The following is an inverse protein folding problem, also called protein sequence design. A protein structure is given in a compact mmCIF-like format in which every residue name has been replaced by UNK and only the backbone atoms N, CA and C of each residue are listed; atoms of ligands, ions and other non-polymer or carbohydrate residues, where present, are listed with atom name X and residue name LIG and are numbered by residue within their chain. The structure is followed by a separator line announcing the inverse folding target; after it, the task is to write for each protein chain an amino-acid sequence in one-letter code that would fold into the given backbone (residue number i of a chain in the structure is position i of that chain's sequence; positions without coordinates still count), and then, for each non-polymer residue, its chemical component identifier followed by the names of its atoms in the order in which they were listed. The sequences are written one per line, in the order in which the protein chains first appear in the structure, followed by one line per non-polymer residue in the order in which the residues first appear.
data_IF_602380876746
#
_entry.id   IF_602380876746
#
_cell.length_a   1.000
_cell.length_b   1.000
_cell.length_c   1.000
_cell.angle_alpha   90.00
_cell.angle_beta   90.00
_cell.angle_gamma   90.00
#
_symmetry.space_group_name_H-M   'P 1'
#
loop_
_entity.id
_entity.type
_entity.pdbx_description
1 polymer ?
#
# COMPACT_ATOMS: atom_id res chain seq x y z
N UNK A 1 7.21 8.99 -15.34
CA UNK A 1 6.65 9.60 -14.11
C UNK A 1 5.62 8.50 -13.78
N UNK A 2 4.66 8.47 -12.51
CA UNK A 2 4.39 7.47 -11.98
C UNK A 2 3.03 8.56 -10.78
N UNK A 3 1.36 7.99 -10.79
CA UNK A 3 1.13 8.28 -9.91
C UNK A 3 0.84 7.59 -8.91
N UNK A 4 0.92 8.37 -7.78
CA UNK A 4 0.89 7.73 -6.59
C UNK A 4 -0.37 7.82 -5.74
N UNK A 5 -0.91 6.83 -5.34
CA UNK A 5 -2.47 7.01 -4.78
C UNK A 5 -2.96 6.46 -3.83
N UNK A 6 -4.03 6.61 -3.13
CA UNK A 6 -3.73 5.42 -1.49
C UNK A 6 -6.01 5.93 -1.23
N UNK A 7 -6.49 5.04 -0.52
CA UNK A 7 -7.07 5.52 0.82
C UNK A 7 -8.58 6.54 -0.43
N UNK A 8 -8.86 5.81 -1.29
CA UNK A 8 -9.65 6.74 -2.38
C UNK A 8 -10.98 5.64 -3.24
N UNK A 9 -11.69 5.52 -3.24
CA UNK A 9 -13.24 6.64 -3.22
C UNK A 9 -13.26 6.52 -1.56
N UNK A 10 -12.99 5.80 -0.84
CA UNK A 10 -13.06 5.67 1.17
C UNK A 10 -14.59 6.16 1.67
N UNK A 11 -14.60 7.25 1.51
CA UNK A 11 -16.12 7.60 1.90
C UNK A 11 -17.44 8.30 0.36
N UNK A 12 -18.13 8.73 1.33
CA UNK A 12 -19.16 9.14 0.15
C UNK A 12 -18.87 10.64 -0.08
N UNK A 13 -17.40 11.16 0.49
CA UNK A 13 -16.87 12.47 -0.32
C UNK A 13 -16.03 12.18 -1.46
N UNK A 14 -15.71 11.02 -0.75
CA UNK A 14 -14.01 10.37 -2.42
C UNK A 14 -14.70 9.64 -3.45
N UNK A 15 -15.81 8.73 -3.44
CA UNK A 15 -16.68 9.05 -4.62
C UNK A 15 -17.37 10.37 -5.64
N UNK A 16 -17.42 11.21 -4.74
CA UNK A 16 -17.66 12.56 -5.27
C UNK A 16 -16.57 12.71 -5.93
N UNK A 17 -15.28 12.58 -5.59
CA UNK A 17 -14.43 13.81 -5.85
C UNK A 17 -13.05 13.34 -6.69
N UNK A 18 -13.28 11.71 -6.57
CA UNK A 18 -12.64 10.77 -7.32
C UNK A 18 -12.34 10.74 -9.04
N UNK A 19 -13.58 10.77 -9.27
CA UNK A 19 -13.74 11.16 -10.74
C UNK A 19 -12.84 12.40 -10.85
N UNK A 20 -12.68 13.41 -10.36
CA UNK A 20 -11.76 14.14 -10.83
C UNK A 20 -10.23 14.59 -10.78
N UNK A 21 -9.80 13.59 -9.68
CA UNK A 21 -8.23 12.85 -9.86
C UNK A 21 -8.34 11.76 -11.01
N UNK A 22 -8.95 10.63 -11.22
CA UNK A 22 -8.76 9.88 -12.17
C UNK A 22 -8.74 10.87 -14.08
N UNK A 23 -10.20 12.12 -13.77
CA UNK A 23 -9.59 12.52 -15.06
C UNK A 23 -8.11 13.78 -14.69
N UNK A 24 -7.85 14.30 -13.53
CA UNK A 24 -6.50 14.70 -14.15
C UNK A 24 -5.74 13.75 -13.94
N UNK A 25 -5.11 12.79 -13.58
CA UNK A 25 -3.85 11.54 -13.77
C UNK A 25 -4.78 10.78 -15.41
N UNK A 26 -5.55 10.77 -16.23
CA UNK A 26 -6.03 10.15 -17.33
C UNK A 26 -5.06 11.13 -18.36
N UNK A 27 -5.56 13.41 -18.01
CA UNK A 27 -5.13 14.50 -18.80
C UNK A 27 -3.55 14.35 -18.81
N UNK A 28 -2.82 13.19 -17.53
CA UNK A 28 -1.43 13.79 -18.29
C UNK A 28 -0.34 12.81 -18.37
N UNK A 29 0.05 13.64 -20.11
CA UNK A 29 0.17 12.98 -20.58
C UNK A 29 1.66 11.92 -20.12
N UNK A 30 2.43 12.40 -19.06
CA UNK A 30 3.61 12.12 -18.80
C UNK A 30 4.05 11.25 -17.35
N UNK A 31 2.26 10.34 -17.12
CA UNK A 31 2.04 9.81 -16.08
C UNK A 31 2.01 8.45 -16.96
N UNK A 32 2.57 7.38 -16.50
CA UNK A 32 3.44 5.89 -17.11
C UNK A 32 2.13 4.80 -16.38
N UNK A 33 1.77 4.76 -15.38
CA UNK A 33 0.42 4.12 -14.77
C UNK A 33 0.71 4.71 -13.06
N UNK A 34 -0.54 3.95 -12.32
CA UNK A 34 -0.48 4.51 -10.84
C UNK A 34 -0.55 3.55 -9.99
N UNK A 35 0.38 3.54 -8.78
CA UNK A 35 0.66 2.83 -8.11
C UNK A 35 -0.60 3.22 -7.04
N UNK A 36 -1.59 2.19 -6.64
CA UNK A 36 -2.43 2.14 -5.06
C UNK A 36 -2.38 1.52 -4.38
N UNK A 37 -2.32 2.20 -3.06
CA UNK A 37 -1.64 1.53 -1.90
C UNK A 37 -2.55 1.22 -1.18
N UNK A 38 -3.88 0.82 -1.06
CA UNK A 38 -4.82 0.32 -0.56
C UNK A 38 -6.21 1.39 -0.07
N UNK A 39 -7.23 0.28 0.66
CA UNK A 39 -8.49 1.03 1.41
C UNK A 39 -9.43 2.12 0.42
N UNK A 40 -9.94 1.63 -1.09
CA UNK A 40 -11.24 1.48 -1.72
C UNK A 40 -12.12 1.41 -1.06
N UNK A 41 -12.29 1.22 0.40
CA UNK A 41 -14.00 2.04 0.77
C UNK A 41 -13.34 2.01 2.68
N UNK A 42 -14.39 3.02 2.96
CA UNK A 42 -14.46 3.39 4.24
C UNK A 42 -14.61 2.06 5.52
N UNK A 43 -13.68 2.17 6.25
CA UNK A 43 -13.04 1.43 7.54
C UNK A 43 -14.79 1.79 8.72
N UNK A 44 -15.67 2.54 8.07
CA UNK A 44 -16.37 3.48 9.49
C UNK A 44 -17.83 3.87 8.47
N UNK A 45 -17.62 3.91 7.25
CA UNK A 45 -19.12 3.96 6.68
C UNK A 45 -19.34 2.69 5.67
N UNK A 46 -18.95 1.86 5.00
CA UNK A 46 -18.85 0.73 3.60
C UNK A 46 -19.29 -0.21 4.01
N UNK A 47 -19.78 -0.66 3.91
CA UNK A 47 -20.30 -2.45 4.18
C UNK A 47 -19.46 -3.14 3.31
N UNK A 48 -18.81 -4.12 3.62
CA UNK A 48 -18.48 -5.03 3.01
C UNK A 48 -19.24 -6.70 2.03
N UNK A 49 -20.37 -6.03 1.55
CA UNK A 49 -21.44 -6.39 0.68
C UNK A 49 -20.90 -7.39 -0.30
N UNK A 50 -20.89 -7.79 -0.77
CA UNK A 50 -20.22 -8.77 -2.01
C UNK A 50 -20.40 -8.03 -3.35
N UNK A 51 -21.77 -7.32 -3.36
CA UNK A 51 -21.50 -6.26 -4.73
C UNK A 51 -20.64 -5.42 -4.67
N UNK A 52 -20.23 -4.71 -3.28
CA UNK A 52 -19.07 -4.01 -3.15
C UNK A 52 -17.84 -4.23 -4.61
N UNK A 53 -17.24 -5.14 -4.15
CA UNK A 53 -15.77 -5.96 -5.03
C UNK A 53 -15.88 -5.41 -6.58
N UNK A 54 -17.05 -6.38 -7.27
CA UNK A 54 -16.97 -6.04 -8.42
C UNK A 54 -17.46 -4.46 -9.15
N UNK A 55 -18.37 -3.74 -8.18
CA UNK A 55 -18.71 -2.41 -8.11
C UNK A 55 -17.68 -1.74 -8.16
N UNK A 56 -16.47 -1.51 -7.27
CA UNK A 56 -15.34 -0.78 -7.34
C UNK A 56 -14.46 -1.51 -8.49
N UNK A 57 -14.46 -2.33 -8.54
CA UNK A 57 -13.85 -2.56 -10.16
C UNK A 57 -14.23 -1.69 -11.09
N UNK A 58 -15.51 -1.68 -11.60
CA UNK A 58 -15.97 -1.16 -12.65
C UNK A 58 -16.19 0.18 -12.64
N UNK A 59 -16.62 0.57 -11.48
CA UNK A 59 -16.65 2.13 -11.00
C UNK A 59 -15.75 3.19 -10.91
N UNK A 60 -14.54 2.23 -10.07
CA UNK A 60 -12.97 3.02 -9.83
C UNK A 60 -12.23 2.42 -10.88
N UNK A 61 -11.61 1.24 -10.51
CA UNK A 61 -10.70 0.99 -11.14
C UNK A 61 -10.63 0.73 -12.35
N UNK A 62 -11.78 0.41 -13.49
CA UNK A 62 -11.54 0.66 -14.54
C UNK A 62 -11.83 1.77 -15.30
N UNK A 63 -12.23 3.11 -14.73
CA UNK A 63 -12.00 3.99 -15.06
C UNK A 63 -10.31 4.83 -15.49
N UNK A 64 -9.80 4.24 -15.08
CA UNK A 64 -7.72 4.33 -15.19
C UNK A 64 -7.85 4.11 -16.74
N UNK A 65 -7.34 5.20 -17.81
CA UNK A 65 -6.99 4.68 -18.74
C UNK A 65 -5.52 4.08 -19.09
N UNK A 66 -4.56 3.81 -17.48
CA UNK A 66 -3.18 2.99 -17.70
C UNK A 66 -3.59 2.15 -16.53
N UNK A 67 -2.45 1.16 -16.26
CA UNK A 67 -2.52 0.64 -15.80
C UNK A 67 -2.05 0.73 -14.18
N UNK A 68 -3.00 0.07 -13.18
CA UNK A 68 -3.04 0.47 -11.52
C UNK A 68 -2.57 -0.95 -10.91
N UNK A 69 -1.21 -0.60 -10.45
CA UNK A 69 -1.02 -1.61 -9.80
C UNK A 69 -1.21 -1.38 -8.07
N UNK A 70 -1.85 -2.15 -7.76
CA UNK A 70 -2.60 -2.55 -6.35
C UNK A 70 -2.02 -3.17 -5.12
N UNK A 71 -2.09 -2.58 -4.51
CA UNK A 71 -1.50 -3.23 -2.66
C UNK A 71 -3.01 -3.37 -1.97
N UNK A 72 -3.13 -4.63 -1.30
CA UNK A 72 -4.42 -4.68 -0.50
C UNK A 72 -4.11 -3.68 0.62
N UNK A 73 -5.18 -2.97 0.97
CA UNK A 73 -5.69 -2.19 2.45
C UNK A 73 -6.47 -2.99 3.49
N UNK A 74 -6.46 -3.11 4.36
CA UNK A 74 -7.69 -3.32 5.86
C UNK A 74 -8.96 -3.02 5.49
N UNK A 75 -9.07 -2.35 4.83
CA UNK A 75 -10.49 -1.88 4.81
C UNK A 75 -11.50 -2.59 4.04
N UNK A 76 -10.88 -3.74 2.75
CA UNK A 76 -11.54 -4.35 1.67
C UNK A 76 -11.83 -5.54 2.96
N UNK A 77 -11.01 -6.10 3.61
CA UNK A 77 -11.02 -7.70 4.28
C UNK A 77 -11.16 -7.58 5.89
N UNK A 78 -9.95 -6.88 6.07
CA UNK A 78 -9.67 -7.24 7.58
C UNK A 78 -10.85 -6.70 8.50
N UNK A 79 -10.96 -5.22 7.95
CA UNK A 79 -11.81 -4.62 9.11
C UNK A 79 -13.28 -5.14 9.05
N UNK A 80 -13.65 -5.80 7.81
CA UNK A 80 -14.96 -5.63 7.46
C UNK A 80 -15.90 -6.90 8.57
N UNK A 81 -15.33 -7.83 9.59
CA UNK A 81 -15.35 -8.31 10.54
C UNK A 81 -16.66 -7.02 12.15
N UNK A 82 -15.93 -5.76 11.98
CA UNK A 82 -16.90 -4.55 12.38
C UNK A 82 -17.82 -4.78 12.35
N UNK A 83 -19.15 -4.20 12.80
CA UNK A 83 -20.64 -4.53 12.94
C UNK A 83 -21.07 -3.55 11.62
N UNK A 84 -20.49 -2.11 11.74
CA UNK A 84 -20.31 -0.79 10.72
C UNK A 84 -20.51 -1.22 9.78
N UNK A 85 -20.03 -2.47 9.43
CA UNK A 85 -18.62 -3.12 7.89
C UNK A 85 -19.66 -4.29 7.40
N UNK A 86 -20.17 -4.73 8.48
CA UNK A 86 -21.28 -5.76 8.46
C UNK A 86 -21.15 -6.87 8.72
N UNK A 87 -20.56 -7.62 9.46
CA UNK A 87 -19.68 -8.67 10.51
C UNK A 87 -19.63 -9.66 9.58
N UNK A 88 -18.85 -9.31 8.79
CA UNK A 88 -18.42 -10.52 8.26
C UNK A 88 -17.24 -11.08 8.48
N UNK A 89 -17.14 -12.36 7.45
CA UNK A 89 -15.70 -13.10 7.86
C UNK A 89 -14.57 -12.68 7.16
N UNK A 90 -13.45 -11.76 7.33
CA UNK A 90 -12.32 -11.05 6.70
C UNK A 90 -11.74 -11.79 5.60
N UNK A 91 -11.70 -13.63 5.61
CA UNK A 91 -11.43 -14.55 4.35
C UNK A 91 -11.92 -15.31 3.51
N UNK A 92 -13.10 -15.10 3.88
CA UNK A 92 -14.33 -14.99 2.41
C UNK A 92 -14.25 -13.25 2.02
N UNK A 93 -13.53 -12.31 2.40
CA UNK A 93 -13.64 -10.85 2.11
C UNK A 93 -12.30 -10.82 1.22
N UNK A 94 -10.99 -11.36 1.25
CA UNK A 94 -10.30 -11.42 1.00
C UNK A 94 -10.44 -12.70 -0.39
N UNK A 95 -10.75 -13.27 -0.33
CA UNK A 95 -10.59 -13.99 -1.23
C UNK A 95 -11.88 -13.20 -2.82
N UNK A 96 -13.29 -12.54 -2.02
CA UNK A 96 -13.42 -11.74 -3.55
C UNK A 96 -12.58 -10.38 -3.33
N UNK A 97 -11.95 -9.99 -3.11
CA UNK A 97 -10.44 -9.45 -3.39
C UNK A 97 -9.88 -9.89 -4.35
N UNK A 98 -8.92 -10.87 -4.17
CA UNK A 98 -7.96 -11.61 -4.71
C UNK A 98 -9.35 -12.17 -6.23
N UNK A 99 -10.40 -12.51 -6.45
CA UNK A 99 -11.36 -12.79 -7.68
C UNK A 99 -11.40 -11.63 -8.25
N UNK A 100 -11.63 -10.47 -7.63
CA UNK A 100 -12.68 -9.21 -8.46
C UNK A 100 -11.07 -8.85 -9.11
N UNK A 101 -10.03 -8.71 -8.08
CA UNK A 101 -8.83 -7.83 -8.62
C UNK A 101 -7.45 -8.27 -9.04
N UNK A 102 -7.37 -9.62 -8.58
CA UNK A 102 -6.21 -10.23 -8.73
C UNK A 102 -6.35 -11.57 -9.81
N UNK A 103 -7.13 -12.59 -9.56
CA UNK A 103 -7.21 -13.61 -10.34
C UNK A 103 -8.35 -14.19 -10.46
N UNK A 104 -8.87 -14.17 -11.62
CA UNK A 104 -9.92 -14.85 -11.90
C UNK A 104 -10.60 -16.26 -11.77
N UNK A 105 -11.72 -16.65 -12.21
CA UNK A 105 -12.33 -18.51 -11.66
C UNK A 105 -11.84 -19.39 -12.69
N UNK A 106 -10.89 -18.73 -13.65
CA UNK A 106 -9.80 -19.83 -14.43
C UNK A 106 -8.76 -19.95 -13.79
N UNK A 107 -8.20 -18.74 -12.83
CA UNK A 107 -7.05 -18.95 -12.49
C UNK A 107 -5.81 -17.80 -13.28
N UNK A 108 -6.60 -17.20 -13.99
CA UNK A 108 -5.39 -16.06 -14.88
C UNK A 108 -5.60 -14.40 -14.19
N UNK A 109 -4.97 -14.12 -14.38
CA UNK A 109 -4.21 -12.72 -13.48
C UNK A 109 -5.00 -12.01 -14.26
N UNK A 110 -6.25 -10.85 -13.63
CA UNK A 110 -6.65 -9.51 -13.92
C UNK A 110 -5.77 -8.60 -13.50
N UNK A 111 -5.55 -8.06 -15.06
CA UNK A 111 -4.70 -6.66 -14.69
C UNK A 111 -5.57 -5.46 -14.40
N UNK A 112 -5.69 -4.54 -13.51
CA UNK A 112 -6.47 -3.57 -13.69
C UNK A 112 -6.21 -2.18 -14.00
N UNK A 113 -7.31 -1.20 -14.80
CA UNK A 113 -6.93 0.03 -14.90
C UNK A 113 -7.12 -0.33 -16.84
N UNK A 114 -6.34 0.83 -17.37
CA UNK A 114 -5.95 0.20 -19.11
C UNK A 114 -4.75 -0.36 -19.21
N UNK A 115 -4.55 -0.50 -20.36
CA UNK A 115 -2.77 -0.96 -20.33
C UNK A 115 -1.74 0.13 -20.58
N UNK A 116 -0.59 -0.61 -20.10
CA UNK A 116 0.48 0.43 -20.68
C UNK A 116 0.62 1.19 -21.86
N UNK A 117 1.52 2.62 -21.29
CA UNK A 117 1.73 2.78 -23.24
C UNK A 117 3.07 2.00 -23.26
N UNK A 118 3.41 1.40 -24.36
CA UNK A 118 4.45 0.45 -25.16
C UNK A 118 4.97 -0.72 -24.26
N UNK A 119 6.09 -1.02 -23.89
CA UNK A 119 6.35 -2.24 -23.42
C UNK A 119 5.48 -2.57 -21.98
N UNK A 120 4.57 -3.93 -22.18
CA UNK A 120 4.09 -4.63 -21.05
C UNK A 120 5.07 -4.61 -20.48
N UNK A 121 5.16 -4.52 -18.70
CA UNK A 121 6.60 -4.99 -18.17
C UNK A 121 5.63 -6.97 -17.58
N UNK A 122 6.25 -7.45 -17.85
CA UNK A 122 5.78 -9.01 -17.00
C UNK A 122 5.28 -8.61 -15.88
N UNK A 123 4.54 -8.49 -15.09
CA UNK A 123 4.35 -8.59 -13.34
C UNK A 123 4.19 -10.18 -13.22
N UNK A 124 5.01 -10.71 -12.32
CA UNK A 124 5.28 -11.44 -11.56
C UNK A 124 3.88 -11.54 -10.28
N UNK A 125 3.60 -12.82 -10.09
CA UNK A 125 2.63 -13.01 -8.86
C UNK A 125 3.45 -14.36 -8.11
N UNK A 126 2.35 -14.68 -6.69
CA UNK A 126 2.83 -15.48 -6.19
C UNK A 126 2.03 -16.78 -6.10
N UNK A 127 2.10 -17.83 -6.62
CA UNK A 127 1.21 -18.59 -7.01
C UNK A 127 0.15 -19.13 -5.88
N UNK A 128 0.16 -18.77 -4.93
CA UNK A 128 -0.63 -18.84 -3.23
C UNK A 128 -1.23 -17.33 -3.14
N UNK A 129 -0.53 -16.48 -3.23
CA UNK A 129 -0.90 -14.89 -2.59
C UNK A 129 -0.57 -14.08 -3.96
N UNK A 130 -1.81 -14.35 -5.24
CA UNK A 130 -1.35 -13.61 -6.53
C UNK A 130 -1.83 -12.06 -6.56
N UNK A 131 -2.17 -11.56 -5.10
CA UNK A 131 -1.82 -10.08 -4.88
C UNK A 131 -0.28 -9.45 -4.96
N UNK A 132 0.89 -10.22 -4.44
CA UNK A 132 1.97 -10.25 -4.37
C UNK A 132 2.60 -10.16 -5.95
N UNK A 133 2.78 -8.86 -6.27
CA UNK A 133 3.21 -8.37 -7.31
C UNK A 133 4.81 -8.23 -6.91
N UNK A 134 5.46 -8.30 -8.50
CA UNK A 134 6.77 -7.73 -8.64
C UNK A 134 6.81 -7.90 -10.14
N UNK A 135 7.64 -6.68 -10.69
CA UNK A 135 8.19 -5.98 -11.75
C UNK A 135 9.06 -5.45 -12.26
N UNK A 136 10.08 -4.97 -13.01
CA UNK A 136 10.72 -4.08 -13.37
C UNK A 136 10.33 -3.14 -14.67
N UNK A 137 10.50 -1.99 -14.32
CA UNK A 137 10.30 -1.16 -15.24
C UNK A 137 10.82 0.14 -15.27
N UNK A 138 11.43 0.26 -16.25
CA UNK A 138 12.51 1.68 -16.70
C UNK A 138 13.80 1.83 -16.07
N UNK A 139 14.32 0.14 -15.21
CA UNK A 139 15.28 0.57 -14.59
C UNK A 139 14.99 0.35 -13.01
N UNK A 140 13.58 0.63 -12.82
CA UNK A 140 13.22 0.09 -11.42
C UNK A 140 12.46 -1.05 -10.73
N UNK A 141 12.83 -1.88 -9.73
CA UNK A 141 12.27 -2.98 -9.47
C UNK A 141 11.45 -2.73 -8.62
N UNK A 142 9.91 -3.01 -8.80
CA UNK A 142 8.79 -2.79 -7.89
C UNK A 142 8.40 -3.98 -7.54
N UNK A 143 8.47 -3.85 -6.22
CA UNK A 143 7.85 -4.87 -4.84
C UNK A 143 6.16 -4.45 -4.41
N UNK A 144 5.52 -5.38 -4.20
CA UNK A 144 4.22 -4.89 -3.85
C UNK A 144 4.08 -6.50 -2.73
N UNK A 145 4.26 -6.65 -1.46
CA UNK A 145 3.76 -7.34 -0.59
C UNK A 145 2.47 -7.07 0.21
N UNK A 146 1.89 -7.93 0.46
CA UNK A 146 0.03 -7.47 0.78
C UNK A 146 0.20 -7.46 2.47
N UNK A 147 0.70 -6.55 2.68
CA UNK A 147 0.98 -5.26 4.55
C UNK A 147 -0.46 -4.77 4.16
N UNK A 148 -1.69 -5.03 5.15
CA UNK A 148 -2.49 -3.66 5.22
C UNK A 148 -2.37 -3.86 6.42
N UNK A 149 -3.27 -2.60 7.39
CA UNK A 149 -3.15 -2.36 8.64
C UNK A 149 -3.65 -3.11 9.43
N UNK A 150 -4.28 -2.18 10.50
CA UNK A 150 -5.24 -2.93 11.46
C UNK A 150 -4.38 -4.35 12.06
N UNK A 151 -3.59 -4.35 12.41
CA UNK A 151 -2.30 -5.15 12.69
C UNK A 151 -1.72 -6.58 11.70
N UNK A 152 -2.23 -5.90 10.49
CA UNK A 152 -2.03 -6.55 9.69
C UNK A 152 -2.68 -8.59 9.48
N UNK A 153 -3.74 -8.38 10.08
CA UNK A 153 -4.78 -9.29 10.47
C UNK A 153 -4.29 -10.24 11.79
N UNK A 154 -2.97 -9.62 12.44
CA UNK A 154 -2.58 -10.91 13.28
C UNK A 154 -3.77 -10.49 14.67
N UNK A 155 -4.01 -11.59 15.58
CA UNK A 155 -5.09 -11.43 16.46
C UNK A 155 -4.52 -10.07 17.44
N UNK A 156 -5.31 -9.56 18.26
CA UNK A 156 -5.18 -8.59 19.57
C UNK A 156 -5.61 -9.02 20.35
N UNK A 157 -4.78 -9.55 21.31
CA UNK A 157 -5.29 -10.44 22.48
C UNK A 157 -5.26 -9.56 23.73
N UNK A 158 -5.02 -8.13 23.45
CA UNK A 158 -4.76 -6.98 24.62
C UNK A 158 -5.54 -6.28 24.18
N UNK A 159 -6.41 -5.56 25.14
CA UNK A 159 -7.78 -4.46 24.91
C UNK A 159 -6.78 -3.11 24.40
N UNK A 160 -5.45 -2.90 24.66
CA UNK A 160 -4.75 -2.09 24.21
C UNK A 160 -4.38 -1.45 22.94
N UNK A 161 -4.12 -2.69 22.30
CA UNK A 161 -4.44 -2.77 20.93
C UNK A 161 -5.14 -2.74 19.97
N UNK A 162 -6.41 -2.55 20.57
CA UNK A 162 -7.92 -2.36 19.65
C UNK A 162 -7.65 -1.22 18.90
N UNK A 163 -8.02 -0.96 17.98
CA UNK A 163 -8.51 -0.15 16.82
C UNK A 163 -9.80 -0.49 16.74
N UNK A 164 -10.67 0.67 15.89
CA UNK A 164 -11.83 0.85 15.83
C UNK A 164 -12.54 0.38 15.78
N UNK A 165 -13.16 -0.62 17.37
CA UNK A 165 -13.53 -1.47 17.85
C UNK A 165 -14.03 -3.00 17.58
N UNK A 166 -12.23 -3.21 18.08
CA UNK A 166 -11.70 -4.36 17.40
C UNK A 166 -12.07 -5.51 18.66
N UNK A 167 -12.54 -6.58 18.60
CA UNK A 167 -12.82 -7.68 19.48
C UNK A 167 -11.40 -8.69 20.24
N UNK A 168 -11.70 -8.99 21.01
CA UNK A 168 -10.81 -10.31 21.62
C UNK A 168 -10.88 -11.50 20.81
N UNK A 169 -10.87 -11.42 19.65
CA UNK A 169 -11.50 -12.32 18.46
C UNK A 169 -10.84 -12.07 17.49
N UNK A 170 -11.14 -10.91 16.72
CA UNK A 170 -10.49 -10.34 15.38
C UNK A 170 -8.92 -10.46 15.07
N UNK A 171 -8.74 -10.98 13.73
CA UNK A 171 -7.20 -11.36 13.61
C UNK A 171 -7.38 -12.84 13.19
N UNK A 172 -6.59 -13.25 12.78
CA UNK A 172 -6.63 -14.62 12.15
C UNK A 172 -4.97 -15.24 12.49
N UNK A 173 -4.71 -15.91 13.35
CA UNK A 173 -3.34 -16.35 13.43
C UNK A 173 -1.97 -16.88 12.00
N UNK A 174 -3.54 -18.12 11.73
CA UNK A 174 -2.80 -18.60 10.67
C UNK A 174 -2.70 -18.11 9.32
N UNK A 175 -3.83 -17.22 8.58
CA UNK A 175 -3.58 -16.40 7.29
C UNK A 175 -2.56 -15.55 8.01
N UNK A 176 -1.92 -14.65 8.96
CA UNK A 176 -1.27 -13.67 9.10
C UNK A 176 -0.40 -14.31 9.24
N UNK A 177 0.38 -15.21 9.70
CA UNK A 177 1.76 -16.01 9.94
C UNK A 177 1.96 -16.48 8.23
N UNK A 178 1.16 -17.53 7.83
CA UNK A 178 1.60 -17.76 6.75
C UNK A 178 1.91 -16.68 5.11
N UNK A 179 1.14 -15.44 5.55
CA UNK A 179 1.08 -14.35 4.46
C UNK A 179 2.30 -13.38 4.95
N UNK A 180 2.85 -13.47 6.24
CA UNK A 180 3.87 -12.44 6.53
C UNK A 180 5.30 -13.00 5.94
N UNK A 181 4.95 -14.29 6.25
CA UNK A 181 6.23 -15.65 6.17
C UNK A 181 6.52 -15.48 4.52
N UNK A 182 5.11 -15.43 3.40
CA UNK A 182 5.19 -14.89 1.83
C UNK A 182 5.78 -14.07 2.29
N UNK A 183 5.11 -13.07 2.43
CA UNK A 183 5.74 -11.51 2.05
C UNK A 183 7.11 -11.26 2.28
N UNK A 184 7.85 -11.39 3.53
CA UNK A 184 9.46 -12.04 3.90
C UNK A 184 9.83 -12.24 2.61
N UNK A 185 9.98 -13.41 1.88
CA UNK A 185 10.11 -13.99 1.10
C UNK A 185 9.99 -13.23 -0.31
N UNK A 186 8.91 -12.71 -0.84
CA UNK A 186 9.03 -12.11 -1.56
C UNK A 186 9.68 -10.77 -1.68
N UNK A 187 9.69 -9.99 -0.45
CA UNK A 187 10.76 -8.28 -0.48
C UNK A 187 12.22 -9.31 -0.68
N UNK A 188 12.35 -10.35 0.15
CA UNK A 188 14.36 -10.83 -0.31
C UNK A 188 14.18 -11.06 -1.80
N UNK A 189 13.05 -11.83 -2.62
CA UNK A 189 13.20 -12.00 -4.14
C UNK A 189 13.27 -11.00 -4.48
N UNK A 190 12.20 -9.74 -4.38
CA UNK A 190 12.10 -8.26 -5.15
C UNK A 190 13.59 -7.87 -5.03
N UNK A 191 14.23 -7.58 -4.01
CA UNK A 191 15.87 -6.81 -3.71
C UNK A 191 16.92 -7.78 -4.32
N UNK A 192 16.61 -9.09 -4.50
CA UNK A 192 17.88 -10.11 -5.54
C UNK A 192 17.21 -9.84 -6.31
N UNK A 193 15.93 -9.57 -7.75
CA UNK A 193 15.46 -9.00 -8.63
C UNK A 193 16.15 -7.70 -9.20
N UNK A 194 16.26 -6.85 -7.72
CA UNK A 194 16.47 -5.52 -8.29
C UNK A 194 18.34 -5.74 -8.50
N UNK A 195 19.07 -6.63 -7.33
CA UNK A 195 20.47 -6.31 -7.92
C UNK A 195 20.78 -7.16 -9.22
N UNK A 196 20.23 -8.51 -9.31
CA UNK A 196 19.87 -9.48 -10.78
C UNK A 196 19.67 -8.23 -12.11
N UNK A 197 18.93 -7.46 -11.65
CA UNK A 197 18.22 -6.40 -13.33
C UNK A 197 19.07 -5.45 -13.06
N UNK A 198 20.24 -5.22 -12.26
CA UNK A 198 21.11 -3.93 -11.94
C UNK A 198 20.23 -2.66 -11.73
N UNK A 199 19.31 -2.52 -11.01
CA UNK A 199 18.12 -1.83 -10.57
C UNK A 199 19.02 -0.19 -10.25
N UNK A 200 18.45 0.44 -10.49
CA UNK A 200 18.62 2.07 -10.26
C UNK A 200 17.86 2.13 -9.18
N UNK A 201 16.74 1.73 -8.69
CA UNK A 201 16.25 2.20 -7.63
C UNK A 201 14.96 0.65 -7.19
N UNK A 202 14.77 0.98 -5.83
CA UNK A 202 13.90 -0.06 -5.65
C UNK A 202 12.21 0.70 -4.95
N UNK A 203 11.04 0.47 -5.78
CA UNK A 203 9.75 0.79 -5.45
C UNK A 203 8.87 0.07 -4.02
N UNK A 204 8.97 0.01 -3.29
CA UNK A 204 8.01 -1.01 -2.35
C UNK A 204 6.44 0.10 -1.98
N UNK A 205 5.54 -1.18 -2.38
CA UNK A 205 3.65 -0.42 -2.68
C UNK A 205 3.42 -1.40 -0.87
N UNK A 206 2.66 -0.86 -0.23
CA UNK A 206 2.51 -1.17 0.86
C UNK A 206 1.01 0.01 1.04
N UNK A 207 -0.14 -0.52 1.78
CA UNK A 207 -1.18 -0.02 2.60
C UNK A 207 -0.84 0.44 4.02
N UNK A 208 -0.36 -0.39 5.00
CA UNK A 208 -0.37 0.08 6.10
C UNK A 208 1.28 1.16 6.64
N UNK A 209 0.77 1.86 7.65
CA UNK A 209 1.99 3.15 8.04
C UNK A 209 2.89 2.34 8.70
N UNK A 210 2.35 1.24 9.47
CA UNK A 210 3.02 0.37 10.77
C UNK A 210 3.85 0.65 12.22
N UNK A 211 3.99 2.34 12.13
CA UNK A 211 4.16 2.99 13.03
C UNK A 211 6.28 3.12 13.17
N UNK A 212 6.95 3.50 11.75
CA UNK A 212 8.16 3.16 12.12
C UNK A 212 8.61 3.93 12.91
N UNK A 213 8.41 4.94 13.17
CA UNK A 213 9.01 5.80 14.29
C UNK A 213 8.90 5.30 15.68
N UNK A 214 7.72 4.88 16.05
CA UNK A 214 7.61 4.40 17.24
C UNK A 214 6.84 5.78 17.90
N UNK A 215 6.02 6.64 17.03
CA UNK A 215 6.07 7.54 17.68
C UNK A 215 4.52 7.71 18.10
N UNK A 216 3.49 7.15 17.19
CA UNK A 216 2.09 6.73 17.64
C UNK A 216 2.17 5.71 19.00
N UNK A 217 3.03 4.73 19.01
CA UNK A 217 2.65 3.99 20.24
C UNK A 217 2.58 4.81 21.71
N UNK A 218 3.95 5.59 21.48
CA UNK A 218 4.29 6.35 22.78
C UNK A 218 3.38 8.05 22.78
N UNK A 219 2.51 8.25 22.21
CA UNK A 219 1.43 9.44 22.30
C UNK A 219 0.43 9.51 23.07
N UNK A 220 0.37 10.62 23.33
CA UNK A 220 -1.13 10.62 24.55
C UNK A 220 -2.50 9.89 24.77
N UNK A 221 -2.45 9.79 23.55
CA UNK A 221 -3.59 8.67 22.70
C UNK A 221 -3.19 7.62 21.70
N UNK A 222 -2.41 6.73 21.94
CA UNK A 222 -2.11 6.19 21.32
C UNK A 222 -2.65 5.58 20.08
N UNK A 223 -1.62 5.30 18.65
CA UNK A 223 -2.83 4.46 18.18
C UNK A 223 -2.32 2.90 18.40
N UNK A 224 -3.79 2.21 18.50
CA UNK A 224 -4.08 1.07 19.51
C UNK A 224 -2.94 0.05 18.47
N UNK A 225 -2.27 0.07 17.42
CA UNK A 225 -2.11 -0.60 16.11
C UNK A 225 -1.13 -1.58 16.73
N UNK A 226 -0.82 -2.91 16.66
CA UNK A 226 -0.21 -3.96 17.03
C UNK A 226 1.05 -3.81 16.12
N UNK A 227 1.81 -2.65 16.48
CA UNK A 227 2.93 -2.74 15.29
C UNK A 227 4.49 -3.74 15.64
N UNK A 228 3.79 -5.12 16.13
CA UNK A 228 4.86 -5.64 16.51
C UNK A 228 4.38 -7.20 14.81
N UNK A 229 3.38 -6.36 15.07
CA UNK A 229 2.78 -7.54 13.54
C UNK A 229 3.26 -7.10 12.34
N UNK A 230 4.05 -6.44 12.39
CA UNK A 230 5.20 -5.69 11.27
C UNK A 230 6.58 -5.94 11.02
N UNK A 231 6.68 -6.50 12.38
CA UNK A 231 8.32 -6.26 12.65
C UNK A 231 9.06 -7.08 11.84
N UNK A 232 8.99 -8.42 10.75
CA UNK A 232 9.12 -9.24 10.34
C UNK A 232 9.45 -8.47 8.81
N UNK A 233 7.92 -8.09 8.77
CA UNK A 233 8.26 -7.10 7.28
C UNK A 233 9.43 -5.85 7.28
N UNK A 234 9.29 -5.34 8.65
CA UNK A 234 10.13 -3.68 8.73
C UNK A 234 11.26 -4.27 8.59
N UNK A 235 12.13 -5.59 9.44
CA UNK A 235 13.17 -5.83 9.52
C UNK A 235 13.88 -6.50 7.94
N UNK A 236 12.69 -7.35 6.92
CA UNK A 236 13.27 -7.81 5.60
C UNK A 236 13.43 -6.43 4.43
N UNK A 237 13.04 -5.37 4.64
CA UNK A 237 12.70 -4.08 4.10
C UNK A 237 14.04 -3.36 4.51
N UNK A 238 14.72 -3.58 5.82
CA UNK A 238 16.12 -2.79 6.62
C UNK A 238 17.19 -3.81 5.46
N UNK A 239 17.18 -5.30 5.56
CA UNK A 239 18.13 -6.31 5.17
C UNK A 239 18.22 -6.05 3.56
N UNK A 240 16.64 -5.79 3.25
CA UNK A 240 17.39 -5.42 1.10
C UNK A 240 17.85 -4.26 1.32
N UNK A 241 17.70 -3.25 1.93
CA UNK A 241 17.73 -1.77 1.74
C UNK A 241 19.42 -1.79 2.07
N UNK A 242 19.54 -2.27 2.83
CA UNK A 242 21.21 -2.37 3.32
C UNK A 242 22.11 -2.82 2.71
N UNK A 243 21.45 -4.05 2.23
CA UNK A 243 21.70 -5.13 1.13
C UNK A 243 22.19 -4.43 -0.34
N UNK A 244 20.99 -3.66 -0.48
CA UNK A 244 21.03 -3.12 -1.97
C UNK A 244 21.96 -1.87 -2.23
N UNK A 245 21.59 -1.04 -1.18
CA UNK A 245 23.24 -0.06 -1.32
C UNK A 245 22.42 1.24 -2.29
N UNK A 246 21.49 1.59 -2.71
CA UNK A 246 20.88 2.03 -3.84
C UNK A 246 19.23 2.83 -3.40
N UNK A 247 18.63 3.60 -3.88
CA UNK A 247 17.34 4.63 -3.31
C UNK A 247 16.52 3.34 -3.60
N UNK A 248 15.67 3.38 -2.46
CA UNK A 248 14.40 2.49 -2.13
C UNK A 248 13.36 3.75 -1.55
N UNK A 249 12.57 3.50 -1.69
CA UNK A 249 11.17 4.26 -1.98
C UNK A 249 10.37 2.99 -1.06
N UNK A 250 9.26 3.32 0.03
CA UNK A 250 8.12 2.93 0.28
C UNK A 250 6.82 3.91 0.19
N UNK A 251 6.05 3.34 -0.69
CA UNK A 251 5.01 3.96 -0.77
C UNK A 251 3.57 3.42 0.44
N UNK A 252 3.12 4.28 1.20
CA UNK A 252 2.00 3.82 1.87
C UNK A 252 0.61 4.68 2.34
N UNK A 253 -0.29 4.45 2.59
CA UNK A 253 -1.57 4.78 2.66
C UNK A 253 -1.99 4.78 4.51
N UNK A 254 -3.23 4.47 4.84
CA UNK A 254 -3.61 4.29 5.96
C UNK A 254 -4.58 5.69 6.81
N UNK A 255 -2.61 6.54 7.03
CA UNK A 255 -3.13 7.74 7.91
C UNK A 255 -4.32 8.94 7.22
N UNK A 256 -4.22 8.42 6.10
CA UNK A 256 -5.01 9.25 5.04
C UNK A 256 -4.48 11.18 4.79
N UNK A 257 -3.21 11.33 5.58
CA UNK A 257 -2.71 12.83 5.13
C UNK A 257 -1.18 12.53 4.39
N UNK A 258 -0.63 13.31 3.81
CA UNK A 258 0.69 13.72 2.96
C UNK A 258 1.51 13.40 3.75
N UNK A 259 2.76 12.93 3.24
CA UNK A 259 4.04 13.02 4.44
C UNK A 259 5.33 12.41 3.37
N UNK A 260 6.53 12.97 3.30
CA UNK A 260 7.57 12.72 2.72
C UNK A 260 8.49 12.65 4.01
N UNK A 261 9.13 11.15 4.34
CA UNK A 261 10.49 11.29 5.33
C UNK A 261 11.25 10.03 5.18
N UNK A 262 11.73 9.73 5.70
CA UNK A 262 12.89 8.73 5.83
C UNK A 262 13.43 8.30 7.41
N UNK A 263 12.21 7.49 7.28
CA UNK A 263 11.23 6.79 8.89
C UNK A 263 12.54 5.62 9.51
N UNK A 264 13.50 4.67 8.77
CA UNK A 264 14.25 4.01 8.66
C UNK A 264 15.91 4.32 9.52
N UNK A 265 15.96 3.70 10.72
CA UNK A 265 17.15 4.19 11.67
C UNK A 265 17.38 2.35 12.13
N UNK A 266 18.46 2.60 12.67
CA UNK A 266 19.67 1.42 12.09
C UNK A 266 20.75 1.44 13.28
N UNK A 267 20.66 0.16 13.98
CA UNK A 267 21.84 -0.26 14.82
C UNK A 267 22.47 -1.66 14.60
N UNK A 268 23.91 -1.94 13.99
CA UNK A 268 23.92 -3.15 13.71
C UNK A 268 22.83 -4.52 13.27
N UNK A 269 22.45 -3.68 11.84
CA UNK A 269 21.44 -4.35 10.84
C UNK A 269 20.04 -4.65 11.47
N UNK A 270 19.87 -3.83 12.77
CA UNK A 270 18.17 -3.79 13.68
C UNK A 270 17.93 -2.47 13.46
N UNK A 271 16.36 -2.69 12.99
CA UNK A 271 15.76 -1.50 13.26
C UNK A 271 15.41 -0.98 14.95
N UNK A 272 15.79 0.52 14.84
CA UNK A 272 15.88 1.16 16.04
C UNK A 272 14.82 2.37 15.84
N UNK A 273 13.97 2.70 16.81
CA UNK A 273 12.80 3.67 16.76
C UNK A 273 13.78 4.61 16.92
N UNK A 274 12.96 6.09 16.58
CA UNK A 274 13.83 7.61 16.68
C UNK A 274 14.73 7.91 16.20
N UNK A 275 15.49 8.43 16.92
CA UNK A 275 16.66 9.37 16.90
C UNK A 275 17.60 8.27 17.32
N UNK A 276 17.41 7.22 17.82
CA UNK A 276 18.23 6.40 18.46
C UNK A 276 19.27 5.25 17.75
N UNK A 277 19.22 5.39 16.62
CA UNK A 277 20.24 4.96 15.61
C UNK A 277 21.07 5.69 14.59
N UNK A 278 21.60 4.74 13.65
CA UNK A 278 21.87 5.68 12.26
C UNK A 278 20.73 5.22 11.26
N UNK A 279 20.15 6.69 10.90
CA UNK A 279 19.23 6.53 9.87
C UNK A 279 19.98 5.85 8.35
N UNK A 280 19.26 5.09 7.81
CA UNK A 280 19.31 4.46 6.36
C UNK A 280 19.12 5.39 5.64
N UNK A 281 19.65 6.31 4.89
CA UNK A 281 19.84 7.64 4.13
C UNK A 281 19.21 7.24 2.51
N UNK A 282 19.15 5.87 2.48
CA UNK A 282 18.84 5.17 1.23
C UNK A 282 17.49 4.79 0.86
N UNK A 283 16.36 5.01 2.43
CA UNK A 283 15.09 4.93 2.24
C UNK A 283 14.34 5.99 2.94
N UNK A 284 13.67 6.06 1.63
CA UNK A 284 12.45 7.27 1.98
C UNK A 284 11.22 6.54 1.91
N UNK A 285 10.06 7.18 2.74
CA UNK A 285 8.72 7.07 2.24
C UNK A 285 8.28 8.13 1.71
N UNK A 286 7.20 7.67 0.89
CA UNK A 286 5.71 8.41 1.02
C UNK A 286 4.70 8.10 1.18
N UNK A 287 4.04 8.91 2.13
CA UNK A 287 2.44 8.43 2.31
C UNK A 287 1.83 9.24 1.44
N UNK A 288 0.74 8.78 0.90
CA UNK A 288 0.32 9.37 -0.05
C UNK A 288 -1.03 10.32 0.68
N UNK A 289 -1.93 10.73 -0.06
CA UNK A 289 -3.64 11.78 0.62
C UNK A 289 -4.46 10.08 0.64
N UNK A 290 -5.58 10.72 1.75
CA UNK A 290 -6.42 9.78 1.61
C UNK A 290 -7.82 10.79 2.30
N UNK A 291 -9.09 9.66 2.96
CA UNK A 291 -9.89 9.86 3.35
C UNK A 291 -10.25 11.42 3.54
N UNK A 292 -11.02 12.14 2.89
CA UNK A 292 -11.40 14.00 3.55
C UNK A 292 -10.27 14.99 2.26
N UNK A 293 -9.18 14.21 2.23
CA UNK A 293 -7.91 14.97 1.67
C UNK A 293 -7.80 14.11 -0.17
N UNK A 294 -9.21 14.01 -0.86
CA UNK A 294 -8.51 13.93 -2.58
C UNK A 294 -8.23 13.91 -3.52
N UNK A 295 -6.37 14.08 -3.52
CA UNK A 295 -5.68 14.50 -4.08
C UNK A 295 -4.60 13.62 -4.40
N UNK A 296 -3.80 13.33 -5.18
CA UNK A 296 -2.14 12.40 -5.96
C UNK A 296 -1.18 12.99 -5.94
N UNK A 297 -0.07 12.14 -5.67
CA UNK A 297 1.14 12.65 -5.63
C UNK A 297 1.87 12.19 -6.71
N UNK A 298 2.63 13.30 -7.60
CA UNK A 298 3.29 12.71 -8.85
C UNK A 298 4.54 12.42 -8.38
N UNK A 299 5.01 11.23 -8.74
CA UNK A 299 6.86 10.88 -8.84
C UNK A 299 7.19 11.09 -10.21
N UNK A 300 8.13 11.66 -10.11
CA UNK A 300 9.25 11.53 -11.00
C UNK A 300 10.29 10.70 -10.40
N UNK A 301 11.00 9.93 -11.22
CA UNK A 301 11.92 8.98 -11.45
C UNK A 301 13.37 9.90 -12.49
N UNK A 302 14.12 10.65 -11.75
CA UNK A 302 15.23 10.68 -12.59
C UNK A 302 16.63 10.35 -11.96
N UNK A 303 18.10 9.28 -12.70
CA UNK A 303 18.71 8.63 -12.82
C UNK A 303 19.83 9.81 -12.85
N UNK A 304 19.43 11.37 -13.08
CA UNK A 304 20.29 12.12 -13.33
C UNK A 304 20.67 13.02 -11.76
N UNK A 305 19.38 12.24 -11.11
CA UNK A 305 18.91 13.26 -10.03
C UNK A 305 19.94 12.94 -9.05
N UNK A 306 20.67 13.42 -7.97
CA UNK A 306 21.18 13.05 -6.67
C UNK A 306 20.11 11.72 -5.77
N UNK A 307 18.95 12.49 -5.37
CA UNK A 307 17.76 11.55 -4.87
C UNK A 307 17.33 10.43 -5.65
N UNK A 308 17.33 10.37 -6.95
CA UNK A 308 16.38 9.82 -7.72
C UNK A 308 15.00 10.02 -8.05
N UNK A 309 14.41 10.38 -6.69
CA UNK A 309 12.92 11.13 -6.44
C UNK A 309 12.65 12.27 -6.44
N UNK A 310 11.65 12.62 -7.37
CA UNK A 310 10.88 13.69 -7.01
C UNK A 310 9.29 13.68 -6.72
N UNK A 311 8.84 14.41 -5.60
CA UNK A 311 7.57 13.99 -5.33
C UNK A 311 7.12 15.33 -5.35
N UNK A 312 5.86 15.67 -6.22
CA UNK A 312 4.93 16.85 -6.08
C UNK A 312 3.53 16.40 -5.83
N UNK A 313 3.00 17.31 -4.99
CA UNK A 313 1.54 17.27 -4.68
C UNK A 313 0.45 17.53 -5.44
N UNK A 314 -0.35 17.23 -6.17
CA UNK A 314 -1.06 17.54 -6.84
C UNK A 314 -2.12 17.69 -6.58
N UNK A 315 -2.39 18.99 -6.27
CA UNK A 315 -3.95 19.56 -5.71
C UNK A 315 -4.68 19.63 -6.95
N UNK A 316 -5.77 18.92 -6.72
CA UNK A 316 -6.84 18.97 -8.06
C UNK A 316 -7.95 20.25 -7.71
N UNK A 317 -7.98 21.03 -8.57
CA UNK A 317 -8.50 22.34 -8.06
C UNK A 317 -9.88 22.21 -7.90
N UNK A 318 -10.77 20.88 -9.03
CA UNK A 318 -12.34 20.59 -8.60
C UNK A 318 -12.33 20.12 -7.18
N UNK A 319 -11.42 19.66 -6.36
CA UNK A 319 -11.40 19.24 -5.11
C UNK A 319 -11.21 20.10 -3.55
N UNK A 320 -10.69 21.48 -4.27
CA UNK A 320 -10.79 22.41 -3.29
C UNK A 320 -11.61 22.52 -2.37
N UNK A 321 -11.66 22.98 -1.18
CA UNK A 321 -12.15 23.55 0.12
C UNK A 321 -12.43 24.61 0.11
N UNK A 322 -13.72 25.51 0.30
CA UNK A 322 -13.58 26.56 0.63
C UNK A 322 -13.22 27.17 2.25
N UNK A 323 -12.24 28.10 2.07
CA UNK A 323 -11.60 28.51 3.59
C UNK A 323 -11.98 29.45 3.68
#
# INVERSE_FOLDING_TARGET
TIALTGDMPYDAKGVLEVPNIIADINNNPKVDFTLFDGDTMSGKGDKCADAAYPALKTNFFDKFTRPIIYSVGDNEWVDCDRAVKGGYDPLTRLALVRSNYFQDATGAYISLGGKFKGTIPNVLHDALYPELQMFSYKGITFIVPHVPGSANNAPVTQPAFKTYNDTATDGNEAEYKARDAANVAWIAKGFAKAKADESVGVIVLIQANMDWEGYARDAAAPNNENTAAFAATKQALLTGTLAFGKPVLLQNGDEHWFQVDMPMNETAGKLIEKDKGTLVENFTRVQTFGSGFNHWVELTIDPRSETLWTFVPRIVKANIGKH
#
